data_IF_363658487175
#
_entry.id   IF_363658487175
#
_cell.length_a   1.000
_cell.length_b   1.000
_cell.length_c   1.000
_cell.angle_alpha   90.00
_cell.angle_beta   90.00
_cell.angle_gamma   90.00
#
_symmetry.space_group_name_H-M   'P 1'
#
loop_
_entity.id
_entity.type
_entity.pdbx_description
1 polymer ?
#
# COMPACT_ATOMS: atom_id res chain seq x y z
N UNK A 1 -1.06 -17.79 1.25
CA UNK A 1 -1.47 -16.12 1.57
C UNK A 1 -2.32 -15.45 0.07
N UNK A 2 -3.13 -14.83 0.43
CA UNK A 2 -3.72 -14.18 0.07
C UNK A 2 -3.44 -12.66 -0.29
N UNK A 3 -3.93 -11.74 -0.96
CA UNK A 3 -3.77 -10.48 -1.15
C UNK A 3 -4.78 -9.81 -1.71
N UNK A 4 -5.60 -8.53 -1.03
CA UNK A 4 -6.50 -7.84 -1.96
C UNK A 4 -6.06 -6.73 -2.62
N UNK A 5 -6.06 -6.26 -3.55
CA UNK A 5 -5.66 -4.60 -4.10
C UNK A 5 -7.01 -4.46 -4.43
N UNK A 6 -6.92 -2.85 -4.19
CA UNK A 6 -7.74 -1.70 -4.16
C UNK A 6 -7.61 -0.80 -4.98
N UNK A 7 -8.63 -0.01 -6.35
CA UNK A 7 -8.08 0.67 -7.50
C UNK A 7 -9.06 1.87 -6.27
N UNK A 8 -8.91 2.60 -7.38
CA UNK A 8 -9.33 4.31 -6.88
C UNK A 8 -10.57 4.44 -7.19
N UNK A 9 -11.68 3.56 -8.13
CA UNK A 9 -12.81 3.53 -8.38
C UNK A 9 -13.75 2.20 -7.27
N UNK A 10 -12.86 1.68 -6.35
CA UNK A 10 -13.44 1.10 -5.50
C UNK A 10 -13.76 -0.78 -6.17
N UNK A 11 -12.98 -1.00 -6.96
CA UNK A 11 -12.85 -2.49 -7.46
C UNK A 11 -11.77 -3.22 -6.80
N UNK A 12 -12.11 -4.62 -5.97
CA UNK A 12 -11.05 -4.78 -4.96
C UNK A 12 -11.61 -6.41 -5.91
N UNK A 13 -10.04 -7.07 -5.83
CA UNK A 13 -9.53 -8.32 -6.50
C UNK A 13 -8.66 -9.16 -5.36
N UNK A 14 -8.85 -10.27 -5.04
CA UNK A 14 -8.27 -11.11 -4.53
C UNK A 14 -7.36 -11.77 -5.46
N UNK A 15 -6.26 -12.08 -4.92
CA UNK A 15 -5.28 -12.93 -5.98
C UNK A 15 -4.66 -13.47 -4.72
N UNK A 16 -4.16 -15.47 -5.35
CA UNK A 16 -3.27 -15.94 -4.61
C UNK A 16 -1.75 -15.05 -4.90
N UNK A 17 -1.04 -15.10 -2.98
CA UNK A 17 0.31 -14.88 -3.43
C UNK A 17 1.35 -15.44 -4.16
N UNK A 18 0.51 -16.98 -4.65
CA UNK A 18 1.79 -18.01 -5.02
C UNK A 18 1.12 -17.57 -7.04
N UNK A 19 0.72 -17.00 -7.41
CA UNK A 19 0.53 -16.60 -8.87
C UNK A 19 0.81 -15.73 -9.06
N UNK A 20 1.83 -14.93 -8.48
CA UNK A 20 2.71 -14.23 -8.59
C UNK A 20 3.89 -14.59 -8.99
N UNK A 21 4.17 -13.82 -10.12
CA UNK A 21 5.73 -14.52 -10.75
C UNK A 21 6.97 -13.69 -9.52
N UNK A 22 7.39 -14.90 -9.18
CA UNK A 22 8.90 -14.50 -8.48
C UNK A 22 9.94 -13.70 -9.47
N UNK A 23 10.23 -12.80 -9.10
CA UNK A 23 11.14 -11.72 -9.88
C UNK A 23 12.19 -11.44 -8.87
N UNK A 24 13.42 -11.36 -9.56
CA UNK A 24 14.68 -10.36 -8.81
C UNK A 24 14.06 -9.51 -8.12
N UNK A 25 14.94 -8.66 -7.23
CA UNK A 25 14.95 -7.39 -6.36
C UNK A 25 15.44 -6.27 -7.54
N UNK A 26 16.18 -6.63 -8.43
CA UNK A 26 16.10 -5.27 -9.49
C UNK A 26 15.38 -5.86 -10.94
N UNK A 27 13.84 -5.58 -10.60
CA UNK A 27 13.07 -5.63 -11.82
C UNK A 27 11.69 -4.36 -11.43
N UNK A 28 11.44 -4.66 -12.62
CA UNK A 28 9.81 -3.97 -12.46
C UNK A 28 8.86 -4.32 -12.25
N UNK A 29 8.70 -6.22 -11.57
CA UNK A 29 7.71 -6.42 -11.49
C UNK A 29 6.95 -7.43 -12.66
N UNK A 30 5.39 -7.87 -12.02
CA UNK A 30 4.66 -8.04 -13.22
C UNK A 30 3.63 -7.07 -13.32
N UNK A 31 2.46 -7.02 -14.16
CA UNK A 31 1.51 -6.26 -14.00
C UNK A 31 0.35 -7.91 -13.78
N UNK A 32 -0.87 -6.90 -12.26
CA UNK A 32 -1.52 -8.01 -11.83
C UNK A 32 -2.68 -7.77 -12.28
N UNK A 33 -3.12 -6.10 -13.09
CA UNK A 33 -4.04 -6.08 -13.21
C UNK A 33 -3.95 -4.53 -14.15
N UNK A 34 -5.03 -4.86 -14.90
CA UNK A 34 -5.15 -4.05 -16.10
C UNK A 34 -6.25 -2.52 -15.26
N UNK A 35 -5.53 -1.38 -14.95
CA UNK A 35 -6.54 0.05 -14.87
C UNK A 35 -6.60 0.70 -16.10
N UNK A 36 -7.83 1.43 -15.75
CA UNK A 36 -8.40 2.58 -16.74
C UNK A 36 -7.26 3.69 -17.08
N UNK A 37 -7.13 4.12 -18.03
CA UNK A 37 -6.31 5.65 -17.92
C UNK A 37 -6.14 6.24 -16.79
N UNK A 38 -7.39 6.79 -16.23
CA UNK A 38 -7.47 7.63 -15.09
C UNK A 38 -7.86 6.57 -13.72
N UNK A 39 -7.64 5.42 -13.96
CA UNK A 39 -7.61 4.86 -12.85
C UNK A 39 -6.43 4.56 -11.59
N UNK A 40 -6.11 4.70 -10.64
CA UNK A 40 -5.07 3.62 -9.93
C UNK A 40 -5.28 2.90 -9.22
N UNK A 41 -4.08 2.27 -8.97
CA UNK A 41 -4.06 1.26 -7.30
C UNK A 41 -3.66 1.76 -6.31
N UNK A 42 -4.80 2.05 -4.88
CA UNK A 42 -5.03 2.86 -3.86
C UNK A 42 -4.16 2.18 -3.29
N UNK A 43 -4.38 0.77 -3.16
CA UNK A 43 -3.73 0.44 -1.28
C UNK A 43 -3.92 -1.14 -1.72
N UNK A 44 -3.02 -2.13 -0.89
CA UNK A 44 -2.72 -3.47 -1.40
C UNK A 44 -3.02 -4.14 0.14
N UNK A 45 -3.49 -5.18 0.94
CA UNK A 45 -4.05 -5.90 2.02
C UNK A 45 -3.66 -7.13 2.17
N UNK A 46 -2.82 -7.78 3.15
CA UNK A 46 -3.08 -9.30 3.37
C UNK A 46 -4.66 -9.71 3.52
N UNK A 47 -4.83 -10.81 3.05
CA UNK A 47 -5.53 -11.62 3.73
C UNK A 47 -5.94 -12.18 4.94
N UNK A 48 -6.24 -12.34 5.57
CA UNK A 48 -5.88 -12.52 7.13
C UNK A 48 -7.39 -14.07 7.24
N UNK A 49 -6.71 -14.99 7.13
CA UNK A 49 -7.44 -15.92 7.69
C UNK A 49 -8.33 -16.03 9.05
N UNK A 50 -9.36 -16.60 9.24
CA UNK A 50 -9.92 -16.60 10.30
C UNK A 50 -9.19 -16.99 11.51
N UNK A 51 -8.41 -17.97 11.01
CA UNK A 51 -7.42 -19.03 12.38
C UNK A 51 -6.55 -18.42 12.87
N UNK A 52 -5.99 -17.22 12.48
CA UNK A 52 -4.61 -15.83 12.24
C UNK A 52 -5.29 -15.01 13.05
N UNK A 53 -6.57 -14.92 13.20
CA UNK A 53 -7.25 -13.60 14.08
C UNK A 53 -7.18 -13.27 15.53
N UNK A 54 -5.89 -13.15 15.93
CA UNK A 54 -5.89 -13.10 17.65
C UNK A 54 -6.16 -11.23 17.71
N UNK A 55 -7.56 -11.09 18.64
CA UNK A 55 -8.29 -9.92 18.29
C UNK A 55 -7.55 -8.68 18.96
N UNK A 56 -6.11 -8.59 18.70
CA UNK A 56 -5.26 -7.44 20.15
C UNK A 56 -5.02 -6.39 19.10
N UNK A 57 -5.01 -6.59 17.81
CA UNK A 57 -4.14 -6.02 16.73
C UNK A 57 -4.92 -4.83 16.06
N UNK A 58 -6.06 -3.94 16.35
CA UNK A 58 -6.68 -3.31 15.20
C UNK A 58 -6.50 -1.87 15.64
N UNK A 59 -5.57 -1.35 16.25
CA UNK A 59 -5.49 0.19 16.53
C UNK A 59 -4.16 0.78 15.83
N UNK A 60 -3.73 0.48 14.96
CA UNK A 60 -2.33 1.02 14.60
C UNK A 60 -2.80 1.06 12.65
N UNK A 61 -3.78 1.86 12.35
CA UNK A 61 -4.38 2.14 11.13
C UNK A 61 -4.24 3.55 10.75
N UNK A 62 -3.91 4.93 11.62
CA UNK A 62 -3.88 6.30 11.01
C UNK A 62 -2.58 6.57 10.37
N UNK A 63 -2.53 7.07 8.63
CA UNK A 63 -1.59 7.98 8.50
C UNK A 63 -1.36 9.29 8.96
N UNK A 64 -0.70 9.30 9.68
CA UNK A 64 -0.81 10.61 10.08
C UNK A 64 0.43 11.52 9.35
N UNK A 65 -0.44 12.58 8.30
CA UNK A 65 0.26 13.12 7.40
C UNK A 65 0.45 14.44 7.83
N UNK A 66 2.21 14.06 8.18
CA UNK A 66 3.28 15.34 8.00
C UNK A 66 3.33 16.11 7.33
N UNK A 67 2.53 17.36 7.42
CA UNK A 67 3.03 18.42 6.40
C UNK A 67 4.08 19.06 6.46
N UNK A 68 4.98 19.87 5.47
CA UNK A 68 6.00 20.57 5.93
C UNK A 68 5.44 21.80 6.64
N UNK A 69 6.41 21.72 7.96
CA UNK A 69 6.64 22.77 8.48
C UNK A 69 7.75 23.91 7.56
N UNK A 70 7.75 24.79 7.12
CA UNK A 70 8.28 25.55 7.02
C UNK A 70 8.97 26.65 8.20
N UNK A 71 10.15 26.50 8.55
CA UNK A 71 10.37 27.23 9.97
C UNK A 71 11.46 27.92 9.14
N UNK A 72 11.38 29.14 8.65
CA UNK A 72 12.18 30.33 8.20
C UNK A 72 12.81 30.30 9.97
N UNK A 73 13.74 30.26 10.20
CA UNK A 73 15.25 31.31 11.17
C UNK A 73 16.00 31.89 9.93
N UNK A 74 16.11 32.94 10.34
CA UNK A 74 16.93 34.10 9.28
C UNK A 74 18.16 34.42 10.83
N UNK A 75 19.61 34.74 10.48
CA UNK A 75 20.61 35.57 11.13
C UNK A 75 21.34 34.78 11.67
N UNK A 76 22.90 35.31 11.61
CA UNK A 76 23.61 36.61 10.78
C UNK A 76 25.17 35.75 10.95
N UNK A 77 25.76 36.75 9.43
CA UNK A 77 27.25 36.55 9.47
C UNK A 77 28.00 36.88 10.97
N UNK A 78 29.04 36.24 10.91
CA UNK A 78 30.34 37.27 11.34
C UNK A 78 31.72 36.27 10.60
#
# INVERSE_FOLDING_TARGET
DDVFLINSDGIIIRIKAGEVSRLGRTTQGVRIMRVQEESIIVTMAKAIREEEVDLEEAENGTPEQEAPKDDQLTLEVE
#
